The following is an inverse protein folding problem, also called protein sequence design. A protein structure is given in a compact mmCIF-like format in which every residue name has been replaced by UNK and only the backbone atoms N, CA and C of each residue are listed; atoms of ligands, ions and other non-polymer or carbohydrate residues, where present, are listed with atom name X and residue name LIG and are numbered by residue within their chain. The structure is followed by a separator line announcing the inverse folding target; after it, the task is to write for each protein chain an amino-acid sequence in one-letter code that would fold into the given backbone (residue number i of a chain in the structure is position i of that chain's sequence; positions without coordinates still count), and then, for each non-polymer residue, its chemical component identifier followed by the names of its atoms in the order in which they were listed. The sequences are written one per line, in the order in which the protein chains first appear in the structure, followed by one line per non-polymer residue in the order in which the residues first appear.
data_IF_335183320505
#
_entry.id   IF_335183320505
#
_cell.length_a   1.000
_cell.length_b   1.000
_cell.length_c   1.000
_cell.angle_alpha   90.00
_cell.angle_beta   90.00
_cell.angle_gamma   90.00
#
_symmetry.space_group_name_H-M   'P 1'
#
loop_
_entity.id
_entity.type
_entity.pdbx_description
1 polymer ?
#
# COMPACT_ATOMS: atom_id res chain seq x y z
N UNK A 1 -2.46 13.53 -5.47
CA UNK A 1 -1.66 14.36 -4.95
C UNK A 1 0.08 14.01 -5.29
N UNK A 2 0.79 14.93 -6.40
CA UNK A 2 1.61 14.21 -6.44
C UNK A 2 2.66 14.07 -5.22
N UNK A 3 2.49 14.88 -4.45
CA UNK A 3 3.53 14.85 -3.50
C UNK A 3 2.89 13.47 -2.39
N UNK A 4 1.81 13.19 -2.28
CA UNK A 4 1.71 12.09 -1.73
C UNK A 4 2.02 10.47 -2.42
N UNK A 5 1.94 11.06 -3.74
CA UNK A 5 2.21 9.40 -4.59
C UNK A 5 3.94 9.71 -4.28
N UNK A 6 4.86 10.42 -3.92
CA UNK A 6 6.60 10.58 -3.87
C UNK A 6 6.70 10.39 -2.60
N UNK A 7 6.10 10.75 -1.42
CA UNK A 7 6.22 10.28 -0.06
C UNK A 7 6.05 8.67 0.18
N UNK A 8 4.56 7.66 -0.76
CA UNK A 8 4.43 6.44 -0.56
C UNK A 8 5.46 5.97 -1.19
N UNK A 9 6.03 6.27 -2.60
CA UNK A 9 7.43 5.79 -3.16
C UNK A 9 8.34 5.42 -1.74
N UNK A 10 8.42 6.86 -1.18
CA UNK A 10 9.96 6.95 -0.39
C UNK A 10 9.63 5.83 1.04
N UNK A 11 8.39 5.96 1.69
CA UNK A 11 8.22 5.01 2.85
C UNK A 11 7.89 3.72 2.00
N UNK A 12 8.09 3.18 0.85
CA UNK A 12 7.54 1.82 0.50
C UNK A 12 9.28 1.49 0.09
N UNK A 13 10.19 2.35 -0.11
CA UNK A 13 11.59 2.12 -0.32
C UNK A 13 12.19 1.96 1.32
N UNK A 14 11.82 2.91 1.82
CA UNK A 14 12.01 2.48 3.50
C UNK A 14 11.36 1.47 4.37
N UNK A 15 10.40 0.70 3.99
CA UNK A 15 10.47 -0.49 5.04
C UNK A 15 10.19 -1.99 3.73
N UNK A 16 10.80 -1.63 2.05
CA UNK A 16 11.06 -2.55 1.85
C UNK A 16 10.37 -3.11 0.70
N UNK A 17 9.63 -2.25 0.42
CA UNK A 17 8.81 -3.51 -0.07
C UNK A 17 9.04 -3.63 -1.85
N UNK A 18 8.48 -5.04 -2.32
CA UNK A 18 8.87 -5.73 -3.33
C UNK A 18 8.52 -4.48 -4.81
N UNK A 19 7.52 -3.64 -4.84
CA UNK A 19 6.95 -2.86 -5.60
C UNK A 19 5.70 -1.93 -5.08
N UNK A 20 5.32 -0.85 -5.88
CA UNK A 20 3.99 -0.02 -5.59
C UNK A 20 3.33 -0.24 -7.16
N UNK A 21 2.46 -0.68 -7.38
CA UNK A 21 1.53 -0.66 -7.93
C UNK A 21 0.61 0.24 -7.82
N UNK A 22 0.28 1.31 -8.87
CA UNK A 22 -0.53 2.18 -9.31
C UNK A 22 -1.42 2.33 -10.25
N UNK A 23 -3.04 2.99 -10.75
CA UNK A 23 -3.77 2.98 -11.56
C UNK A 23 -2.68 3.63 -12.23
N UNK A 24 -3.10 3.58 -14.04
CA UNK A 24 -2.42 4.31 -14.92
C UNK A 24 -2.88 5.63 -14.86
N UNK A 25 -3.92 6.23 -14.46
CA UNK A 25 -4.56 7.61 -14.10
C UNK A 25 -3.97 8.44 -13.20
N UNK A 26 -3.12 7.40 -12.66
CA UNK A 26 -2.42 8.23 -10.95
C UNK A 26 -1.25 8.35 -11.63
N UNK A 27 -0.44 7.35 -12.78
CA UNK A 27 1.35 7.16 -13.23
C UNK A 27 1.30 8.77 -13.71
N UNK A 28 0.45 9.59 -14.55
CA UNK A 28 0.53 11.00 -14.96
C UNK A 28 1.16 11.79 -14.12
N UNK A 29 0.57 11.55 -12.88
CA UNK A 29 1.47 12.65 -12.51
C UNK A 29 3.33 11.91 -11.72
N UNK A 30 3.54 11.02 -12.85
CA UNK A 30 5.18 10.90 -12.03
C UNK A 30 5.55 11.83 -13.13
N UNK A 31 6.04 12.94 -12.23
CA UNK A 31 6.76 14.31 -12.62
C UNK A 31 8.42 14.50 -12.02
N UNK A 32 9.17 15.38 -12.63
CA UNK A 32 10.16 15.69 -11.65
C UNK A 32 9.89 15.71 -9.95
N UNK A 33 8.56 16.32 -9.67
CA UNK A 33 8.21 16.85 -8.33
C UNK A 33 8.17 15.63 -7.94
N UNK A 34 7.37 14.55 -7.97
CA UNK A 34 7.39 13.37 -8.01
C UNK A 34 8.67 12.25 -7.10
N UNK A 35 9.71 12.97 -8.36
CA UNK A 35 10.54 11.99 -8.19
C UNK A 35 11.92 12.82 -7.29
N UNK A 36 11.44 14.16 -6.34
CA UNK A 36 12.04 14.73 -5.62
C UNK A 36 11.52 14.42 -3.97
N UNK A 37 10.04 14.39 -4.09
CA UNK A 37 9.60 14.05 -3.16
C UNK A 37 9.65 12.31 -2.71
N UNK A 38 10.38 11.49 -3.77
CA UNK A 38 10.58 10.04 -3.72
C UNK A 38 12.08 10.04 -3.15
N UNK A 39 12.74 11.02 -3.32
CA UNK A 39 14.21 10.94 -2.87
C UNK A 39 15.19 10.00 -2.90
N UNK A 40 15.35 10.06 -4.59
CA UNK A 40 15.68 8.79 -4.97
C UNK A 40 14.98 7.49 -5.23
N UNK A 41 13.86 6.98 -4.04
CA UNK A 41 13.10 6.06 -4.34
C UNK A 41 12.94 5.00 -5.43
N UNK A 42 12.39 5.91 -6.67
CA UNK A 42 12.09 5.63 -7.94
C UNK A 42 13.44 4.41 -8.11
N UNK A 43 14.88 4.84 -7.79
CA UNK A 43 15.71 3.89 -8.53
C UNK A 43 16.07 2.52 -7.97
N UNK A 44 14.85 2.59 -6.42
CA UNK A 44 15.26 1.04 -5.94
C UNK A 44 13.95 0.02 -5.90
N UNK A 45 12.78 1.30 -6.04
CA UNK A 45 10.92 0.45 -5.93
C UNK A 45 10.72 0.42 -7.30
N UNK A 46 10.61 -0.92 -7.86
CA UNK A 46 9.52 -0.68 -9.33
C UNK A 46 8.87 0.03 -8.81
N UNK A 47 8.20 0.41 -9.88
CA UNK A 47 6.74 1.67 -10.13
C UNK A 47 5.80 0.52 -11.38
N UNK A 48 4.88 -0.59 -11.01
CA UNK A 48 4.37 -0.69 -11.87
C UNK A 48 2.66 -0.41 -12.47
N UNK A 49 2.53 0.09 -13.31
CA UNK A 49 1.13 0.84 -14.17
C UNK A 49 0.42 -0.34 -14.65
N UNK A 50 -1.08 -0.40 -13.87
CA UNK A 50 -1.98 -1.05 -14.20
C UNK A 50 -3.31 -0.05 -14.92
N UNK A 51 -3.75 -0.82 -15.77
CA UNK A 51 -5.32 -0.40 -16.41
C UNK A 51 -6.01 -0.26 -15.46
N UNK A 52 -6.31 -1.73 -14.82
CA UNK A 52 -7.67 -2.02 -14.07
C UNK A 52 -7.07 -2.28 -12.58
N UNK A 53 -7.54 -1.95 -11.82
CA UNK A 53 -6.88 -2.20 -9.87
C UNK A 53 -7.82 -3.82 -9.96
N UNK A 54 -8.58 -4.09 -10.53
CA UNK A 54 -9.91 -4.88 -9.91
C UNK A 54 -8.86 -6.37 -10.35
N UNK A 55 -8.91 -6.24 -11.81
CA UNK A 55 -7.68 -7.34 -12.63
C UNK A 55 -6.51 -7.40 -12.17
N UNK A 56 -5.80 -6.05 -11.71
CA UNK A 56 -4.49 -6.26 -10.83
C UNK A 56 -4.69 -7.65 -9.86
N UNK A 57 -5.65 -7.20 -8.86
CA UNK A 57 -6.10 -7.84 -7.33
C UNK A 57 -6.19 -9.40 -7.41
N UNK A 58 -7.06 -9.79 -8.70
CA UNK A 58 -7.32 -11.03 -9.30
C UNK A 58 -5.80 -11.36 -9.84
N UNK A 59 -4.96 -11.04 -10.30
CA UNK A 59 -3.51 -11.45 -10.84
C UNK A 59 -2.78 -11.65 -9.64
N UNK A 60 -3.19 -10.80 -8.45
CA UNK A 60 -2.32 -11.01 -7.58
C UNK A 60 -2.48 -12.55 -6.26
N UNK A 61 -3.86 -12.53 -6.80
CA UNK A 61 -4.50 -13.62 -6.22
C UNK A 61 -4.00 -15.38 -6.46
N UNK A 62 -4.26 -14.78 -7.21
CA UNK A 62 -3.58 -16.33 -8.79
C UNK A 62 -2.17 -16.34 -8.63
N UNK A 63 -1.33 -15.58 -8.15
CA UNK A 63 -0.18 -15.69 -7.88
C UNK A 63 0.18 -16.08 -6.26
N UNK A 64 -0.81 -16.32 -5.58
CA UNK A 64 -0.77 -16.49 -4.14
C UNK A 64 -0.81 -15.42 -2.85
N UNK A 65 -0.75 -13.97 -3.61
CA UNK A 65 -0.81 -13.21 -2.56
C UNK A 65 -2.30 -13.22 -2.10
N UNK A 66 -1.95 -12.61 -0.60
CA UNK A 66 -3.00 -12.36 0.41
C UNK A 66 -2.82 -10.83 0.64
N UNK A 67 -4.45 -10.51 -0.21
CA UNK A 67 -4.82 -8.97 0.10
C UNK A 67 -4.93 -8.15 0.88
N UNK A 68 -4.77 -7.42 1.73
CA UNK A 68 -5.19 -6.65 2.87
C UNK A 68 -5.68 -5.08 2.33
N UNK A 69 -7.05 -5.00 2.73
CA UNK A 69 -7.23 -3.12 2.32
C UNK A 69 -7.31 -2.66 3.61
N UNK A 70 -6.48 -1.00 3.71
CA UNK A 70 -7.06 0.07 5.02
C UNK A 70 -7.95 0.48 4.80
N UNK A 71 -8.86 0.17 5.54
CA UNK A 71 -10.54 0.84 5.39
C UNK A 71 -10.49 0.93 6.73
N UNK A 72 -11.57 2.22 7.26
CA UNK A 72 -11.70 2.36 8.65
C UNK A 72 -12.70 2.33 8.63
N UNK A 73 -13.55 1.51 8.03
CA UNK A 73 -14.94 0.83 8.35
C UNK A 73 -14.56 -0.51 8.90
N UNK A 74 -13.41 -0.93 8.59
CA UNK A 74 -13.11 -2.04 9.82
C UNK A 74 -13.41 -2.47 10.75
N UNK A 75 -13.55 -3.76 11.32
CA UNK A 75 -13.35 -4.09 12.96
C UNK A 75 -12.61 -4.11 12.74
N UNK A 76 -11.55 -4.90 12.66
CA UNK A 76 -10.33 -5.49 12.60
C UNK A 76 -9.13 -4.04 12.29
N UNK A 77 -8.08 -4.66 13.59
CA UNK A 77 -7.16 -3.44 13.58
C UNK A 77 -6.06 -4.01 13.07
N UNK A 78 -5.41 -3.39 12.08
CA UNK A 78 -4.20 -3.51 11.07
C UNK A 78 -3.04 -3.97 11.70
N UNK A 79 -2.97 -4.27 13.08
CA UNK A 79 -1.65 -4.69 14.21
C UNK A 79 -2.56 -5.80 15.11
N UNK A 80 -3.87 -6.38 14.89
CA UNK A 80 -4.44 -7.29 15.48
C UNK A 80 -4.74 -8.64 14.62
N UNK A 81 -4.04 -8.83 13.50
CA UNK A 81 -4.12 -9.73 12.59
C UNK A 81 -2.86 -9.96 12.48
N UNK A 82 -2.90 -12.06 11.79
CA UNK A 82 -1.70 -12.11 11.20
C UNK A 82 -1.83 -11.92 9.82
N UNK A 83 -0.16 -11.84 9.13
CA UNK A 83 -0.57 -10.80 7.68
C UNK A 83 0.03 -12.66 7.08
N UNK A 84 -0.73 -12.68 6.18
CA UNK A 84 -0.14 -13.89 4.50
C UNK A 84 0.71 -13.62 4.44
N UNK A 85 1.58 -14.46 4.06
CA UNK A 85 2.86 -13.95 2.67
C UNK A 85 2.83 -14.94 1.74
N UNK A 86 2.72 -14.46 0.40
CA UNK A 86 3.23 -13.06 -0.02
C UNK A 86 1.98 -11.89 -0.10
N UNK A 87 2.83 -10.74 0.52
CA UNK A 87 1.15 -9.64 1.27
C UNK A 87 1.35 -8.35 0.42
N UNK A 88 0.08 -8.29 -0.14
CA UNK A 88 -0.15 -6.99 -0.57
C UNK A 88 -1.25 -6.60 -0.07
N UNK A 89 -0.97 -4.94 0.04
CA UNK A 89 -1.53 -3.93 1.09
C UNK A 89 -2.30 -3.13 0.05
N UNK A 90 -3.49 -2.89 0.00
CA UNK A 90 -4.15 -1.85 -0.71
C UNK A 90 -4.57 -0.53 -0.12
N UNK A 91 -4.31 0.41 -0.54
CA UNK A 91 -4.74 1.75 0.15
C UNK A 91 -5.54 2.45 -0.75
N UNK A 92 -6.88 3.31 -0.48
CA UNK A 92 -7.75 3.66 -0.79
C UNK A 92 -7.68 5.27 -1.24
N UNK A 93 -8.21 5.94 -2.06
CA UNK A 93 -7.75 7.96 -2.23
C UNK A 93 -8.40 8.45 -1.08
N UNK A 94 -7.74 10.21 -1.28
CA UNK A 94 -8.21 10.47 0.24
C UNK A 94 -9.77 10.63 0.43
N UNK A 95 -9.57 10.14 1.35
CA UNK A 95 -11.18 10.61 1.99
C UNK A 95 -12.29 9.79 1.63
N UNK A 96 -11.98 9.27 0.81
CA UNK A 96 -12.96 7.83 0.35
C UNK A 96 -13.12 6.67 0.71
N UNK A 97 -11.69 6.11 0.87
CA UNK A 97 -11.22 4.76 1.73
C UNK A 97 -11.36 4.01 0.29
N UNK A 98 -11.90 2.66 0.68
CA UNK A 98 -11.63 2.03 -0.56
C UNK A 98 -13.19 1.83 -1.54
N UNK A 99 -13.08 1.30 -2.38
CA UNK A 99 -14.36 1.17 -3.60
C UNK A 99 -14.72 -0.10 -3.48
N UNK A 100 -15.94 -0.20 -3.52
CA UNK A 100 -16.58 -1.31 -2.97
C UNK A 100 -16.16 -2.35 -3.71
N UNK A 101 -15.75 -2.81 -5.20
CA UNK A 101 -15.25 -4.01 -5.98
C UNK A 101 -13.38 -3.67 -5.63
N UNK A 102 -12.97 -3.23 -5.06
CA UNK A 102 -11.79 -3.46 -4.20
C UNK A 102 -11.76 -3.65 -3.21
N UNK A 103 -12.78 -3.66 -1.88
CA UNK A 103 -12.91 -4.23 -1.11
C UNK A 103 -13.33 -5.44 -1.19
N UNK A 104 -14.33 -6.15 -2.33
CA UNK A 104 -14.17 -7.52 -1.93
C UNK A 104 -13.18 -8.56 -2.71
N UNK A 105 -12.11 -7.59 -3.18
CA UNK A 105 -11.11 -8.51 -3.76
C UNK A 105 -10.09 -8.54 -2.23
N UNK A 106 -10.52 -7.82 -1.37
CA UNK A 106 -9.73 -7.86 -0.21
C UNK A 106 -10.00 -9.21 0.34
N UNK A 107 -8.87 -9.79 0.97
CA UNK A 107 -8.91 -11.00 2.09
C UNK A 107 -9.21 -10.87 3.17
N UNK A 108 -8.91 -9.49 3.78
CA UNK A 108 -9.31 -8.94 4.90
C UNK A 108 -9.47 -7.21 4.97
N UNK A 109 -9.69 -7.05 5.66
CA UNK A 109 -10.09 -5.15 6.11
C UNK A 109 -9.82 -4.83 7.17
N UNK A 110 -8.74 -4.00 7.13
CA UNK A 110 -7.80 -3.19 8.34
C UNK A 110 -8.20 -2.14 8.69
N UNK A 111 -8.18 -1.04 9.70
CA UNK A 111 -8.19 0.06 10.41
C UNK A 111 -6.82 0.04 11.26
N UNK A 112 -6.31 1.83 10.98
CA UNK A 112 -5.67 2.30 12.34
C UNK A 112 -6.81 3.10 12.60
N UNK A 113 -6.77 2.58 14.29
CA UNK A 113 -7.14 3.39 15.62
C UNK A 113 -7.06 4.83 15.76
N UNK A 114 -8.17 5.88 15.20
CA UNK A 114 -8.31 6.99 15.36
C UNK A 114 -8.31 7.33 16.95
N UNK A 115 -7.23 8.18 18.05
CA UNK A 115 -7.68 8.68 19.10
C UNK A 115 -8.34 9.87 19.33
N UNK A 116 -8.12 10.56 18.31
CA UNK A 116 -8.37 12.45 17.99
C UNK A 116 -9.36 12.31 17.55
N UNK A 117 -10.05 13.25 16.62
CA UNK A 117 -11.07 14.05 16.15
C UNK A 117 -11.24 13.70 14.22
N UNK A 118 -9.57 13.65 14.09
CA UNK A 118 -9.80 13.23 13.05
C UNK A 118 -10.47 11.47 12.47
N UNK A 119 -10.53 11.47 11.29
CA UNK A 119 -11.55 10.32 11.06
C UNK A 119 -9.92 9.26 10.32
N UNK A 120 -9.23 10.04 9.68
CA UNK A 120 -8.18 9.23 8.64
C UNK A 120 -7.46 9.98 8.82
N UNK A 121 -5.50 9.08 8.65
CA UNK A 121 -4.65 9.82 8.26
C UNK A 121 -4.25 10.05 6.89
N UNK A 122 -3.37 11.04 6.55
CA UNK A 122 -2.64 11.00 5.24
C UNK A 122 -2.45 9.85 4.89
N UNK A 123 -2.92 9.41 3.72
CA UNK A 123 -2.35 7.95 3.09
C UNK A 123 -0.59 7.35 3.01
N UNK A 124 0.02 8.48 2.41
CA UNK A 124 1.37 7.93 2.74
C UNK A 124 1.91 7.82 4.03
N UNK A 125 0.98 8.18 5.08
CA UNK A 125 1.51 8.02 6.98
C UNK A 125 0.76 6.55 6.93
N UNK A 126 -0.42 6.37 6.83
CA UNK A 126 -0.96 5.47 6.48
C UNK A 126 -0.21 4.19 5.88
N UNK A 127 0.06 4.25 4.84
CA UNK A 127 1.19 3.46 4.46
C UNK A 127 2.57 3.04 5.23
N UNK A 128 2.94 3.76 5.84
CA UNK A 128 3.93 3.71 6.83
C UNK A 128 3.44 3.02 7.92
N UNK A 129 2.23 3.74 8.58
CA UNK A 129 2.28 2.84 9.98
C UNK A 129 1.85 1.34 9.23
N UNK A 130 1.23 0.56 8.49
CA UNK A 130 1.10 -0.66 7.85
C UNK A 130 2.15 -1.14 7.54
N UNK A 131 3.17 -0.73 6.68
CA UNK A 131 4.06 -1.58 5.90
C UNK A 131 5.09 -1.71 7.27
N UNK A 132 5.45 -1.05 8.22
CA UNK A 132 6.29 -1.00 9.41
C UNK A 132 5.79 -2.06 10.04
N UNK A 133 4.44 -1.85 10.65
CA UNK A 133 4.41 -3.11 10.87
C UNK A 133 4.00 -4.24 10.93
N UNK A 134 3.64 -4.94 9.32
CA UNK A 134 3.98 -5.55 8.50
C UNK A 134 5.64 -6.58 8.85
N UNK A 135 6.47 -5.57 9.05
CA UNK A 135 8.26 -5.22 8.72
C UNK A 135 8.05 -6.15 9.85
N UNK A 136 7.91 -5.53 11.12
CA UNK A 136 8.01 -5.74 12.44
C UNK A 136 7.67 -7.36 12.84
N UNK A 137 6.64 -7.66 12.54
CA UNK A 137 6.14 -9.13 12.49
C UNK A 137 7.05 -10.19 11.53
N UNK A 138 7.62 -10.06 10.51
CA UNK A 138 7.79 -10.77 9.06
C UNK A 138 9.48 -9.95 9.04
N UNK A 139 10.18 -10.62 10.22
CA UNK A 139 11.91 -10.05 10.39
C UNK A 139 12.29 -10.62 9.25
N UNK A 140 13.53 -10.05 8.11
CA UNK A 140 14.07 -10.47 7.56
C UNK A 140 15.27 -10.94 7.32
N UNK A 141 15.27 -12.11 6.62
CA UNK A 141 16.76 -12.70 6.64
C UNK A 141 17.51 -11.57 5.80
N UNK A 142 18.90 -11.79 6.27
CA UNK A 142 19.58 -10.76 5.76
C UNK A 142 19.92 -10.16 4.12
N UNK A 143 19.23 -11.40 3.41
CA UNK A 143 19.33 -11.09 1.80
C UNK A 143 17.74 -11.14 1.37
N UNK A 144 16.12 -10.94 1.95
CA UNK A 144 15.41 -11.44 1.70
C UNK A 144 14.93 -9.98 0.70
N UNK A 145 14.51 -10.18 -0.85
CA UNK A 145 13.07 -9.58 -0.92
C UNK A 145 12.29 -8.97 -0.69
N UNK A 146 11.62 -8.11 -0.64
CA UNK A 146 10.72 -7.92 0.02
C UNK A 146 9.04 -8.77 -0.42
N UNK A 147 8.74 -9.23 0.63
CA UNK A 147 7.34 -9.97 -0.02
C UNK A 147 6.13 -9.08 0.07
N UNK A 148 6.05 -8.00 0.12
CA UNK A 148 5.21 -7.29 0.52
C UNK A 148 4.60 -6.33 -0.74
N UNK A 149 3.55 -5.97 -1.29
CA UNK A 149 3.29 -5.25 -2.53
C UNK A 149 3.03 -3.84 -1.51
N UNK A 150 2.20 -2.92 -2.25
CA UNK A 150 1.64 -1.94 -2.00
C UNK A 150 1.13 -1.35 -3.24
N UNK A 151 -0.30 -1.81 -2.78
CA UNK A 151 -1.55 -1.00 -3.78
C UNK A 151 -1.91 0.11 -3.73
N UNK A 152 -1.73 1.56 -4.91
CA UNK A 152 -2.17 2.70 -4.10
C UNK A 152 -3.29 2.79 -5.43
N UNK A 153 -5.08 2.60 -4.65
CA UNK A 153 -5.88 2.45 -5.74
C UNK A 153 -6.64 4.03 -6.13
#
# INVERSE_FOLDING_TARGET
DPHNLGAILRTADAAGAAAVVIPERRAVGLTDVVAKAAAGALEHVPVVRVGNVNRALEELKKRGFWIYGLDERSSELYSGIVYATPTAVVLGGEGKGLHEQVRKHCDALVRIPMAGSVSSLNVSVAAGVVLFEWNRRNPRPSVCSGRILLLAA
#
